data_IF_135097121651
#
_entry.id   IF_135097121651
#
_cell.length_a   1.000
_cell.length_b   1.000
_cell.length_c   1.000
_cell.angle_alpha   90.00
_cell.angle_beta   90.00
_cell.angle_gamma   90.00
#
_symmetry.space_group_name_H-M   'P 1'
#
loop_
_entity.id
_entity.type
_entity.pdbx_description
1 polymer ?
#
# COMPACT_ATOMS: atom_id res chain seq x y z
N UNK A 1 -19.57 -3.99 1.11
CA UNK A 1 -18.97 -3.61 1.94
C UNK A 1 -17.57 -3.31 2.11
N UNK A 2 -16.67 -4.62 2.01
CA UNK A 2 -15.15 -4.84 2.00
C UNK A 2 -14.55 -3.49 1.20
N UNK A 3 -15.14 -3.41 0.13
CA UNK A 3 -14.43 -2.36 -1.22
C UNK A 3 -14.74 -0.99 -0.71
N UNK A 4 -15.49 -0.74 -0.59
CA UNK A 4 -15.94 0.69 0.19
C UNK A 4 -15.44 1.08 1.18
N UNK A 5 -15.91 0.13 2.34
CA UNK A 5 -14.62 0.63 3.85
C UNK A 5 -13.00 0.36 3.07
N UNK A 6 -12.36 -0.58 1.97
CA UNK A 6 -11.12 -0.37 2.29
C UNK A 6 -10.40 0.85 1.31
N UNK A 7 -11.12 1.21 0.70
CA UNK A 7 -11.26 2.42 -0.06
C UNK A 7 -11.22 3.89 0.24
N UNK A 8 -12.65 3.96 1.27
CA UNK A 8 -13.10 5.09 2.35
C UNK A 8 -12.25 5.29 3.54
N UNK A 9 -11.27 4.25 3.82
CA UNK A 9 -10.55 4.49 4.91
C UNK A 9 -9.44 4.67 4.44
N UNK A 10 -9.08 4.20 3.21
CA UNK A 10 -7.42 4.44 3.13
C UNK A 10 -7.50 5.40 2.22
N UNK A 11 -8.02 6.42 1.48
CA UNK A 11 -8.25 7.44 1.08
C UNK A 11 -8.01 8.53 1.45
N UNK A 12 -9.01 8.28 2.76
CA UNK A 12 -9.40 9.28 3.77
C UNK A 12 -8.24 9.59 4.35
N UNK A 13 -7.07 8.84 4.79
CA UNK A 13 -6.32 8.74 5.25
C UNK A 13 -5.02 9.59 4.50
N UNK A 14 -5.17 9.08 3.45
CA UNK A 14 -4.22 9.53 2.28
C UNK A 14 -4.69 11.02 1.78
N UNK A 15 -5.97 11.84 1.93
CA UNK A 15 -6.14 12.91 1.82
C UNK A 15 -5.92 13.70 3.08
N UNK A 16 -5.48 13.09 3.90
CA UNK A 16 -5.69 14.08 5.26
C UNK A 16 -4.01 13.74 5.83
N UNK A 17 -3.30 13.13 5.59
CA UNK A 17 -1.76 12.92 5.73
C UNK A 17 -1.44 13.53 4.06
N UNK A 18 -1.71 14.26 3.04
CA UNK A 18 -1.42 14.14 2.25
C UNK A 18 -1.79 16.14 2.43
N UNK A 19 -2.91 16.64 2.65
CA UNK A 19 -3.44 17.93 3.15
C UNK A 19 -1.96 18.40 4.28
N UNK A 20 -1.99 17.34 5.22
CA UNK A 20 -1.22 17.83 6.36
C UNK A 20 0.58 18.32 5.72
N UNK A 21 0.95 17.20 4.71
CA UNK A 21 2.20 17.34 4.44
C UNK A 21 2.64 18.24 2.91
N UNK A 22 1.50 18.42 2.52
CA UNK A 22 1.40 19.42 1.44
C UNK A 22 0.94 20.68 1.64
N UNK A 23 0.20 20.85 2.38
CA UNK A 23 -1.07 21.95 2.46
C UNK A 23 -0.69 22.93 3.54
N UNK A 24 -1.04 22.35 4.49
CA UNK A 24 -1.37 22.96 6.22
C UNK A 24 0.09 23.23 6.92
N UNK A 25 1.43 22.63 6.21
CA UNK A 25 2.70 23.08 6.18
C UNK A 25 3.47 22.96 5.17
N UNK A 26 4.91 24.18 5.13
CA UNK A 26 5.79 24.23 4.67
C UNK A 26 5.55 23.24 3.69
N UNK A 27 6.31 22.86 2.54
CA UNK A 27 6.13 21.82 1.70
C UNK A 27 7.97 21.67 1.80
N UNK A 28 8.36 20.49 2.80
CA UNK A 28 9.96 20.29 2.29
C UNK A 28 9.94 19.09 1.63
N UNK A 29 11.42 18.29 1.24
CA UNK A 29 11.85 17.42 1.08
C UNK A 29 10.89 16.04 1.27
N UNK A 30 11.17 16.09 2.51
CA UNK A 30 10.61 15.07 3.66
C UNK A 30 9.11 14.80 3.08
N UNK A 31 7.86 16.15 2.93
CA UNK A 31 6.77 16.02 2.76
C UNK A 31 6.38 14.95 1.94
N UNK A 32 7.47 14.56 0.93
CA UNK A 32 7.34 13.31 -0.21
C UNK A 32 6.85 12.07 0.31
N UNK A 33 7.73 11.81 1.21
CA UNK A 33 7.88 10.49 2.02
C UNK A 33 6.43 10.07 2.72
N UNK A 34 5.95 10.63 3.01
CA UNK A 34 4.55 10.02 4.07
C UNK A 34 3.67 9.92 2.99
N UNK A 35 3.13 11.14 1.97
CA UNK A 35 2.15 11.35 1.14
C UNK A 35 2.44 10.04 0.21
N UNK A 36 3.54 9.67 -0.71
CA UNK A 36 4.15 8.78 -1.88
C UNK A 36 4.02 7.48 -1.30
N UNK A 37 4.00 7.34 0.34
CA UNK A 37 3.70 5.76 0.69
C UNK A 37 2.41 5.46 1.11
N UNK A 38 1.90 7.02 1.46
CA UNK A 38 0.07 6.57 1.54
C UNK A 38 -0.75 6.32 0.27
N UNK A 39 -0.38 7.26 -0.66
CA UNK A 39 -0.74 6.38 -2.06
C UNK A 39 0.03 5.29 -2.69
N UNK A 40 0.89 4.68 -2.55
CA UNK A 40 1.70 3.86 -2.99
C UNK A 40 0.42 2.15 -1.82
N UNK A 41 0.64 2.36 -0.78
CA UNK A 41 -0.21 1.38 0.01
C UNK A 41 -1.53 1.69 0.31
N UNK A 42 -2.40 2.67 0.73
CA UNK A 42 -3.55 2.81 1.10
C UNK A 42 -4.80 3.05 -0.23
N UNK A 43 -3.92 3.23 -1.50
CA UNK A 43 -4.94 3.38 -2.38
C UNK A 43 -4.06 2.94 -3.63
N UNK A 44 -3.03 2.83 -4.30
CA UNK A 44 -3.06 2.03 -5.52
C UNK A 44 -2.72 0.40 -5.26
N UNK A 45 -2.12 0.09 -4.20
CA UNK A 45 -2.01 -1.37 -3.56
C UNK A 45 -3.16 -1.88 -3.29
N UNK A 46 -3.85 -1.46 -2.50
CA UNK A 46 -5.28 -1.48 -2.43
C UNK A 46 -6.56 -2.11 -3.75
N UNK A 47 -6.24 -0.61 -4.62
CA UNK A 47 -6.89 -1.04 -6.38
C UNK A 47 -7.01 -2.45 -6.77
N UNK A 48 -5.05 -2.14 -6.79
CA UNK A 48 -4.82 -3.67 -7.76
C UNK A 48 -5.38 -5.18 -6.79
N UNK A 49 -5.15 -5.21 -5.51
CA UNK A 49 -5.53 -6.28 -4.99
C UNK A 49 -7.34 -7.23 -5.08
N UNK A 50 -7.97 -5.52 -4.83
CA UNK A 50 -9.50 -6.05 -5.57
C UNK A 50 -10.05 -6.08 -6.58
N UNK A 51 -8.99 -5.69 -7.92
CA UNK A 51 -9.02 -5.62 -9.39
C UNK A 51 -9.51 -7.60 -9.54
N UNK A 52 -7.61 -8.04 -8.28
CA UNK A 52 -7.40 -9.45 -8.73
C UNK A 52 -8.83 -10.25 -8.21
N UNK A 53 -9.26 -9.80 -6.92
CA UNK A 53 -10.28 -10.46 -6.22
C UNK A 53 -11.79 -10.26 -7.28
N UNK A 54 -11.80 -9.58 -7.95
CA UNK A 54 -13.16 -9.43 -8.69
C UNK A 54 -12.83 -10.26 -10.04
N UNK A 55 -11.50 -10.39 -10.52
CA UNK A 55 -10.83 -11.12 -11.84
C UNK A 55 -11.01 -12.77 -11.31
N UNK A 56 -11.03 -12.86 -9.88
CA UNK A 56 -11.60 -14.37 -9.97
C UNK A 56 -13.51 -14.60 -9.62
N UNK A 57 -14.14 -13.61 -9.75
CA UNK A 57 -15.49 -13.61 -9.85
C UNK A 57 -16.09 -13.38 -10.96
N UNK A 58 -15.45 -12.95 -12.13
CA UNK A 58 -15.62 -12.42 -13.00
C UNK A 58 -15.57 -13.65 -14.26
N UNK A 59 -16.43 -13.89 -15.10
CA UNK A 59 -16.03 -14.81 -16.15
C UNK A 59 -15.98 -14.62 -17.59
N UNK A 60 -16.63 -13.18 -17.52
CA UNK A 60 -16.20 -12.36 -19.20
C UNK A 60 -14.58 -12.44 -19.22
N UNK A 61 -13.80 -13.00 -20.63
CA UNK A 61 -12.76 -12.92 -20.87
C UNK A 61 -11.90 -11.69 -20.60
N UNK A 62 -12.85 -10.78 -21.33
CA UNK A 62 -12.29 -9.02 -21.33
C UNK A 62 -11.95 -8.56 -20.52
N UNK A 63 -13.14 -8.68 -19.76
CA UNK A 63 -12.81 -7.80 -18.59
C UNK A 63 -11.54 -8.95 -17.49
N UNK A 64 -11.56 -9.91 -17.47
CA UNK A 64 -10.87 -10.41 -16.44
C UNK A 64 -9.15 -10.24 -17.05
N UNK A 65 -9.01 -9.58 -18.27
CA UNK A 65 -7.82 -9.16 -18.95
C UNK A 65 -8.04 -8.07 -18.48
N UNK A 66 -8.60 -6.95 -18.37
CA UNK A 66 -8.91 -5.52 -18.14
C UNK A 66 -7.88 -5.43 -16.10
N UNK A 67 -8.82 -6.20 -16.02
CA UNK A 67 -8.78 -6.66 -14.44
C UNK A 67 -7.21 -6.89 -14.16
N UNK A 68 -6.55 -7.97 -14.90
CA UNK A 68 -5.30 -7.77 -14.79
C UNK A 68 -4.43 -6.43 -14.61
N UNK A 69 -4.61 -6.37 -16.61
CA UNK A 69 -3.87 -5.11 -16.78
C UNK A 69 -3.86 -3.98 -15.59
N UNK A 70 -4.79 -3.76 -15.01
CA UNK A 70 -5.47 -2.49 -13.95
C UNK A 70 -4.52 -3.31 -12.76
N UNK A 71 -4.32 -4.19 -12.46
CA UNK A 71 -3.74 -4.78 -11.15
C UNK A 71 -2.01 -4.60 -11.86
N UNK A 72 -1.43 -4.80 -12.85
CA UNK A 72 -0.46 -4.28 -13.11
C UNK A 72 0.12 -3.23 -13.26
N UNK A 73 -0.66 -2.06 -13.68
CA UNK A 73 -0.69 -0.98 -13.63
C UNK A 73 -0.28 -0.33 -12.38
N UNK A 74 -1.83 -0.42 -11.10
CA UNK A 74 -1.36 -0.17 -10.15
C UNK A 74 -0.36 -0.48 -9.21
N UNK A 75 0.13 -1.83 -9.73
CA UNK A 75 1.70 -2.00 -8.94
C UNK A 75 3.01 -1.44 -9.15
N UNK A 76 2.92 -1.37 -10.62
CA UNK A 76 3.76 -0.51 -11.18
C UNK A 76 4.01 1.00 -11.02
N UNK A 77 2.85 1.20 -11.00
CA UNK A 77 2.84 2.90 -10.12
C UNK A 77 2.69 2.61 -8.54
N UNK A 78 2.77 1.58 -7.41
CA UNK A 78 2.72 1.67 -6.28
C UNK A 78 4.47 1.41 -6.01
N UNK A 79 5.55 0.83 -6.68
CA UNK A 79 6.73 0.42 -6.76
C UNK A 79 7.19 2.10 -7.44
N UNK A 80 6.81 2.95 -8.56
CA UNK A 80 7.44 4.23 -8.21
C UNK A 80 7.04 4.83 -7.14
N UNK A 81 5.71 4.81 -7.17
CA UNK A 81 5.71 5.54 -5.74
C UNK A 81 6.59 5.64 -4.27
N UNK A 82 6.64 3.99 -3.88
CA UNK A 82 7.14 3.76 -2.64
C UNK A 82 9.16 3.93 -3.14
N UNK A 83 9.58 3.80 -4.45
CA UNK A 83 10.82 4.50 -5.00
C UNK A 83 11.44 5.84 -4.79
N UNK A 84 9.96 6.36 -5.14
CA UNK A 84 10.14 8.05 -4.95
C UNK A 84 10.45 8.49 -2.93
N UNK A 85 9.52 7.77 -2.69
CA UNK A 85 9.16 7.72 -1.21
C UNK A 85 10.27 7.10 -0.45
N UNK A 86 11.00 6.47 -0.77
CA UNK A 86 12.09 5.77 -0.49
C UNK A 86 13.32 6.56 -0.45
N UNK A 87 13.96 6.75 -1.45
CA UNK A 87 14.75 7.98 -2.16
C UNK A 87 14.68 8.82 -1.50
N UNK A 88 13.70 9.62 -1.27
CA UNK A 88 13.23 11.15 -0.99
C UNK A 88 13.70 10.96 0.99
N UNK A 89 13.25 10.29 1.30
CA UNK A 89 13.33 10.29 2.68
C UNK A 89 15.57 10.14 2.77
N UNK A 90 15.70 8.84 1.96
CA UNK A 90 17.22 8.71 1.92
C UNK A 90 18.29 10.05 1.63
N UNK A 91 18.51 10.68 0.96
CA UNK A 91 18.56 11.71 0.27
C UNK A 91 18.35 13.26 1.40
N UNK A 92 17.18 12.77 1.98
CA UNK A 92 16.76 14.39 3.00
C UNK A 92 17.60 13.77 4.31
N UNK A 93 17.94 12.43 4.49
CA UNK A 93 18.82 12.37 5.41
C UNK A 93 20.14 12.47 5.72
N UNK A 94 20.41 12.23 3.94
CA UNK A 94 22.15 12.84 3.80
C UNK A 94 22.53 14.42 4.10
N UNK A 95 21.44 14.59 3.75
CA UNK A 95 21.56 16.12 3.09
C UNK A 95 21.32 16.89 4.61
N UNK A 96 20.98 16.36 6.17
CA UNK A 96 20.95 16.86 7.11
C UNK A 96 21.95 15.92 8.23
N UNK A 97 23.18 15.14 7.70
CA UNK A 97 23.96 14.04 8.43
C UNK A 97 23.47 13.20 9.42
N UNK A 98 22.35 12.82 9.12
CA UNK A 98 21.28 11.83 10.29
C UNK A 98 21.30 10.47 9.69
N UNK A 99 21.94 9.91 10.59
CA UNK A 99 21.51 8.65 10.36
C UNK A 99 20.68 7.36 9.93
N UNK A 100 21.08 6.59 9.09
CA UNK A 100 19.93 5.75 8.56
C UNK A 100 19.81 4.48 9.21
N UNK A 101 18.29 3.47 8.72
CA UNK A 101 17.53 2.76 9.31
C UNK A 101 18.50 2.44 11.39
N UNK A 102 17.59 3.78 11.89
CA UNK A 102 17.76 3.57 13.47
C UNK A 102 16.55 3.17 14.06
N UNK A 103 15.64 3.28 13.17
CA UNK A 103 14.07 2.94 14.33
C UNK A 103 13.54 2.05 13.85
N UNK A 104 12.50 1.15 14.16
CA UNK A 104 11.56 0.06 14.10
C UNK A 104 10.76 0.32 13.22
N UNK A 105 10.38 1.45 12.56
CA UNK A 105 9.82 1.90 11.25
C UNK A 105 10.63 1.70 10.39
N UNK A 106 11.91 2.10 10.04
CA UNK A 106 12.52 1.98 9.12
C UNK A 106 13.07 0.63 8.62
N UNK A 107 13.58 -0.06 9.80
CA UNK A 107 13.76 -2.09 9.66
C UNK A 107 12.41 -2.54 8.79
N UNK A 108 10.93 -1.90 9.35
CA UNK A 108 10.03 -2.72 8.71
C UNK A 108 9.53 -2.57 7.81
N UNK A 109 10.08 -0.90 7.23
CA UNK A 109 9.58 0.01 6.14
C UNK A 109 10.69 -0.97 4.90
N UNK A 110 11.72 -1.10 5.17
CA UNK A 110 12.82 -1.51 4.22
C UNK A 110 12.48 -2.99 3.94
N UNK A 111 12.11 -3.76 4.87
CA UNK A 111 11.70 -5.02 4.69
C UNK A 111 10.08 -5.21 3.94
N UNK A 112 9.08 -4.51 3.86
CA UNK A 112 7.79 -4.46 3.25
C UNK A 112 8.40 -3.88 1.82
N UNK A 113 9.64 -2.73 1.65
CA UNK A 113 9.95 -2.87 0.69
C UNK A 113 10.07 -3.50 -0.86
N UNK A 114 11.07 -4.07 0.10
CA UNK A 114 12.36 -5.41 -0.65
C UNK A 114 11.19 -6.66 -0.61
N UNK A 115 10.33 -6.65 0.20
CA UNK A 115 9.12 -7.88 -0.30
C UNK A 115 8.02 -7.25 -1.57
N UNK A 116 8.05 -6.31 -1.37
CA UNK A 116 7.11 -5.73 -2.32
C UNK A 116 7.95 -6.09 -3.75
N UNK A 117 9.06 -5.26 -3.85
CA UNK A 117 10.01 -5.39 -4.98
C UNK A 117 9.86 -6.65 -5.69
N UNK A 118 10.37 -7.86 -4.81
CA UNK A 118 10.26 -9.46 -5.13
C UNK A 118 9.32 -9.72 -5.52
N UNK A 119 8.19 -9.40 -4.54
CA UNK A 119 6.81 -9.78 -5.34
C UNK A 119 6.47 -9.51 -6.43
N UNK A 120 6.66 -8.14 -6.92
CA UNK A 120 6.54 -7.20 -8.26
C UNK A 120 7.21 -7.91 -9.45
N UNK A 121 8.17 -8.58 -9.70
CA UNK A 121 9.23 -8.62 -10.27
C UNK A 121 8.88 -10.10 -10.67
N UNK A 122 8.68 -10.90 -9.00
CA UNK A 122 7.97 -12.61 -9.09
C UNK A 122 6.80 -12.60 -10.37
N UNK A 123 5.80 -11.61 -10.09
CA UNK A 123 4.24 -11.57 -10.78
C UNK A 123 4.77 -10.72 -11.97
N UNK A 124 5.55 -10.19 -12.38
CA UNK A 124 5.85 -9.84 -13.62
C UNK A 124 6.35 -10.78 -14.34
N UNK A 125 7.50 -11.50 -14.02
CA UNK A 125 8.13 -13.09 -14.82
C UNK A 125 6.66 -13.96 -14.84
N UNK A 126 6.02 -13.93 -14.48
CA UNK A 126 4.76 -14.83 -14.77
C UNK A 126 3.80 -14.63 -15.48
N UNK A 127 3.19 -13.04 -15.59
CA UNK A 127 2.35 -12.61 -16.13
C UNK A 127 1.88 -13.32 -17.52
N UNK A 128 2.76 -13.45 -18.51
CA UNK A 128 2.34 -14.17 -19.54
C UNK A 128 3.10 -15.33 -20.02
N UNK A 129 3.08 -16.25 -18.53
CA UNK A 129 3.00 -17.88 -18.57
C UNK A 129 1.82 -18.56 -18.51
N UNK A 130 2.08 -19.74 -19.16
CA UNK A 130 0.86 -20.95 -19.25
C UNK A 130 0.29 -20.87 -18.25
N UNK A 131 0.83 -21.37 -16.60
CA UNK A 131 0.36 -21.46 -15.97
C UNK A 131 0.34 -20.01 -14.91
N UNK A 132 -0.23 -19.00 -14.79
CA UNK A 132 -0.31 -18.29 -13.90
C UNK A 132 -1.09 -18.15 -13.01
N UNK A 133 -1.36 -19.11 -12.55
CA UNK A 133 -1.87 -19.72 -10.94
C UNK A 133 -0.67 -19.55 -9.65
N UNK A 134 -0.54 -18.17 -9.17
CA UNK A 134 0.40 -18.83 -8.44
C UNK A 134 0.03 -18.20 -6.74
N UNK A 135 -0.28 -19.11 -5.80
CA UNK A 135 -0.63 -19.02 -4.75
C UNK A 135 0.64 -18.59 -3.81
N UNK A 136 1.93 -18.57 -4.67
CA UNK A 136 3.01 -17.93 -3.35
C UNK A 136 2.87 -16.65 -3.70
N UNK A 137 2.88 -15.98 -4.75
CA UNK A 137 2.47 -14.54 -5.39
C UNK A 137 1.34 -14.18 -4.23
N UNK A 138 0.05 -14.71 -4.09
CA UNK A 138 -0.78 -14.35 -4.01
C UNK A 138 -0.27 -14.05 -1.91
N UNK A 139 0.06 -14.82 -1.47
CA UNK A 139 0.20 -15.01 0.03
C UNK A 139 1.06 -14.02 0.01
N UNK A 140 2.47 -13.92 0.00
CA UNK A 140 3.74 -13.22 -0.34
C UNK A 140 3.25 -11.92 -0.34
N UNK A 141 2.46 -11.38 -1.25
CA UNK A 141 1.58 -9.98 -1.91
C UNK A 141 0.86 -9.80 -0.60
N UNK A 142 -0.07 -10.74 -0.43
CA UNK A 142 -0.47 -10.37 1.11
C UNK A 142 0.14 -9.82 2.67
N UNK A 143 1.05 -10.76 2.51
CA UNK A 143 2.52 -10.47 3.51
C UNK A 143 2.99 -9.37 3.33
N UNK A 144 3.45 -8.77 2.24
CA UNK A 144 4.18 -7.82 1.65
C UNK A 144 3.20 -6.75 2.33
N UNK A 145 1.55 -6.44 1.68
CA UNK A 145 1.09 -5.47 2.15
C UNK A 145 0.26 -5.34 3.51
N UNK A 146 0.55 -6.52 4.53
CA UNK A 146 0.36 -6.35 5.58
C UNK A 146 1.35 -5.50 6.89
N UNK A 147 2.94 -6.01 5.57
CA UNK A 147 4.30 -5.25 6.49
C UNK A 147 4.37 -3.60 6.23
N UNK A 148 3.78 -3.51 4.66
CA UNK A 148 3.57 -2.04 4.65
C UNK A 148 2.83 -1.77 5.56
N UNK A 149 1.40 -1.98 5.73
CA UNK A 149 0.52 -1.03 7.01
C UNK A 149 0.71 -1.12 8.09
N UNK A 150 1.82 -2.07 8.78
CA UNK A 150 3.02 -1.90 9.78
C UNK A 150 3.64 -0.80 9.53
N UNK A 151 4.07 -0.90 9.08
CA UNK A 151 5.24 0.34 8.15
C UNK A 151 5.03 1.59 8.56
N UNK A 152 3.65 2.17 7.45
CA UNK A 152 3.09 3.16 7.70
C UNK A 152 2.11 3.52 9.54
N UNK A 153 1.58 2.41 9.96
CA UNK A 153 1.39 2.99 11.49
C UNK A 153 2.47 3.03 12.07
N UNK A 154 4.00 2.42 12.16
CA UNK A 154 4.87 2.69 12.56
C UNK A 154 5.52 3.78 12.27
N UNK A 155 5.47 4.22 11.16
CA UNK A 155 5.81 5.98 10.81
C UNK A 155 5.37 6.76 11.31
N UNK A 156 3.76 6.77 11.60
CA UNK A 156 3.37 8.09 12.38
C UNK A 156 3.64 8.29 14.05
N UNK A 157 3.97 7.18 14.51
CA UNK A 157 4.98 7.26 15.94
C UNK A 157 6.29 7.14 15.85
N UNK A 158 7.26 7.18 14.82
CA UNK A 158 8.61 7.49 14.77
C UNK A 158 8.69 8.58 14.02
N UNK A 159 9.75 9.28 14.36
CA UNK A 159 10.70 10.76 14.51
C UNK A 159 9.62 11.95 14.92
N UNK A 160 9.55 12.82 14.36
CA UNK A 160 8.75 14.15 15.13
C UNK A 160 7.84 14.33 14.18
N UNK A 161 7.73 14.03 13.41
CA UNK A 161 6.82 14.67 12.22
C UNK A 161 5.27 14.16 12.79
N UNK A 162 4.72 13.01 12.90
CA UNK A 162 3.78 12.24 12.86
C UNK A 162 2.99 13.39 14.43
N UNK A 163 4.11 13.30 15.23
CA UNK A 163 3.87 13.77 16.65
C UNK A 163 3.40 14.89 16.86
N UNK A 164 4.44 15.93 15.96
CA UNK A 164 3.93 17.49 15.48
C UNK A 164 2.50 17.43 15.10
N UNK A 165 2.42 17.09 13.97
CA UNK A 165 1.31 16.95 12.61
C UNK A 165 0.04 16.48 13.55
N UNK A 166 -0.12 15.12 13.99
CA UNK A 166 -1.11 14.56 14.44
C UNK A 166 -1.79 14.31 15.80
N UNK A 167 -0.52 15.04 16.80
CA UNK A 167 -0.86 14.62 17.86
C UNK A 167 -1.52 12.86 18.09
N UNK A 168 -1.36 13.01 19.97
CA UNK A 168 -1.73 11.19 20.00
C UNK A 168 -3.12 10.79 19.31
N UNK A 169 -3.93 11.72 19.53
CA UNK A 169 -5.48 11.36 18.95
C UNK A 169 -5.65 11.13 17.67
N UNK A 170 -4.44 11.72 16.75
CA UNK A 170 -4.85 11.72 15.14
C UNK A 170 -3.93 10.57 15.31
N UNK A 171 -2.56 10.09 15.61
CA UNK A 171 -1.48 8.99 15.49
C UNK A 171 -2.62 7.76 15.55
N UNK A 172 -3.58 7.72 16.67
CA UNK A 172 -4.16 6.91 17.01
C UNK A 172 -5.36 6.80 15.84
N UNK A 173 -6.05 7.84 15.92
CA UNK A 173 -6.98 8.19 14.78
C UNK A 173 -7.06 6.95 13.02
N UNK A 174 -5.68 7.63 12.73
CA UNK A 174 -5.24 7.11 11.21
C UNK A 174 -4.78 5.97 11.20
N UNK A 175 -4.05 5.58 12.25
CA UNK A 175 -3.34 3.98 12.45
C UNK A 175 -4.79 3.00 12.66
N UNK A 176 -5.72 3.28 13.17
CA UNK A 176 -6.99 2.60 12.95
C UNK A 176 -7.32 2.37 12.00
N UNK A 177 -7.75 3.87 11.35
CA UNK A 177 -7.74 3.62 9.38
C UNK A 177 -7.37 2.93 8.53
N UNK A 178 -5.95 2.99 8.42
CA UNK A 178 -5.00 2.03 7.96
C UNK A 178 -4.84 0.67 8.03
N UNK A 179 -5.51 0.53 9.29
CA UNK A 179 -5.57 -1.36 9.79
C UNK A 179 -6.73 -1.69 9.37
N UNK A 180 -8.09 -0.90 9.06
CA UNK A 180 -9.39 -0.89 8.70
C UNK A 180 -9.20 -1.28 7.20
N UNK A 181 -8.47 -0.58 6.36
CA UNK A 181 -7.88 -0.48 4.89
C UNK A 181 -7.49 -1.30 4.81
N UNK A 182 -6.74 -2.07 5.47
CA UNK A 182 -5.85 -3.54 5.34
C UNK A 182 -6.49 -4.69 5.34
N UNK A 183 -7.37 -4.99 6.74
CA UNK A 183 -8.26 -5.83 6.83
C UNK A 183 -9.04 -6.07 6.11
N UNK A 184 -9.76 -4.75 5.52
CA UNK A 184 -10.71 -4.60 4.41
C UNK A 184 -10.79 -5.46 3.19
N UNK A 185 -9.01 -5.13 2.44
CA UNK A 185 -8.43 -5.45 1.40
C UNK A 185 -8.61 -6.98 1.84
N UNK A 186 -7.73 -7.31 2.81
CA UNK A 186 -7.14 -8.50 2.74
C UNK A 186 -8.32 -9.65 3.22
N UNK A 187 -9.56 -9.25 3.47
CA UNK A 187 -10.56 -9.89 3.95
C UNK A 187 -10.86 -10.24 2.51
N UNK A 188 -11.57 -9.36 2.09
CA UNK A 188 -11.69 -9.75 0.41
C UNK A 188 -11.27 -10.14 -0.06
N UNK A 189 -9.62 -9.91 -0.17
CA UNK A 189 -9.10 -11.08 -1.11
C UNK A 189 -9.34 -12.44 -0.51
N UNK A 190 -9.57 -12.82 0.13
CA UNK A 190 -9.43 -14.29 0.83
C UNK A 190 -10.86 -14.90 1.02
N UNK A 191 -12.06 -13.91 0.62
CA UNK A 191 -13.46 -14.35 0.77
C UNK A 191 -13.94 -15.20 -0.35
N UNK A 192 -14.95 -16.00 -0.10
CA UNK A 192 -15.25 -17.11 -0.60
C UNK A 192 -16.01 -16.41 -2.26
N UNK A 193 -16.27 -17.16 -3.12
CA UNK A 193 -17.02 -16.94 -4.28
C UNK A 193 -18.77 -17.07 -4.21
N UNK A 194 -19.13 -15.52 -4.29
CA UNK A 194 -20.64 -15.88 -3.65
C UNK A 194 -21.02 -17.32 -5.34
N UNK A 195 -21.77 -18.33 -4.40
CA UNK A 195 -22.19 -19.12 -5.64
C UNK A 195 -22.57 -18.23 -6.84
N UNK A 196 -22.89 -19.10 -7.99
CA UNK A 196 -23.76 -18.30 -9.32
C UNK A 196 -25.11 -18.43 -8.39
N UNK A 197 -26.51 -17.93 -8.67
CA UNK A 197 -27.40 -17.93 -8.28
C UNK A 197 -27.87 -18.75 -9.54
N UNK A 198 -28.42 -20.27 -9.62
CA UNK A 198 -28.72 -21.32 -10.93
C UNK A 198 -29.52 -20.39 -11.59
N UNK A 199 -29.94 -19.95 -12.43
CA UNK A 199 -31.01 -19.40 -13.67
C UNK A 199 -31.24 -20.61 -14.15
#
# INVERSE_FOLDING_TARGET
MFKVTAFGAGVGVTIWIGYLALVANPVVLFSWHPVCFCLAYLVATPSAILAMSDRRRESNFNKRTALLDWHVYMQSLTIVLMSIGFGVIYYNKDLHNRPHFQTTHSYVGVAAFICYFINYLGGMLKRDSKNPKDAAHRYFGALSFLLSGTGIVLGFYSGGWGKTNLGPSGQLGASVLVVIAHIATVAYMFSPKKPSKEE
#
